data_IF_161751942767
#
_entry.id   IF_161751942767
#
_cell.length_a   1.000
_cell.length_b   1.000
_cell.length_c   1.000
_cell.angle_alpha   90.00
_cell.angle_beta   90.00
_cell.angle_gamma   90.00
#
_symmetry.space_group_name_H-M   'P 1'
#
loop_
_entity.id
_entity.type
_entity.pdbx_description
1 polymer ?
#
# COMPACT_ATOMS: atom_id res chain seq x y z
N UNK A 1 -7.18 -5.26 -15.86
CA UNK A 1 -8.37 -4.41 -16.32
C UNK A 1 -9.76 -5.32 -16.49
N UNK A 2 -11.12 -4.56 -16.41
CA UNK A 2 -12.11 -5.06 -16.38
C UNK A 2 -13.28 -3.83 -16.87
N UNK A 3 -14.35 -4.22 -17.58
CA UNK A 3 -15.38 -2.98 -17.74
C UNK A 3 -16.30 -2.70 -16.32
N UNK A 4 -16.28 -1.64 -16.32
CA UNK A 4 -16.72 -1.07 -14.93
C UNK A 4 -18.10 0.21 -14.95
N UNK A 5 -18.85 -0.01 -14.66
CA UNK A 5 -20.25 0.87 -14.99
C UNK A 5 -20.55 1.36 -13.73
N UNK A 6 -20.60 1.14 -12.44
CA UNK A 6 -20.67 1.37 -11.33
C UNK A 6 -20.28 2.84 -10.80
N UNK A 7 -20.69 3.61 -9.94
CA UNK A 7 -20.39 4.80 -9.36
C UNK A 7 -18.90 4.19 -8.30
N UNK A 8 -17.80 5.19 -8.76
CA UNK A 8 -16.95 4.84 -8.37
C UNK A 8 -16.52 4.97 -6.63
N UNK A 9 -17.37 6.06 -5.95
CA UNK A 9 -17.52 6.35 -4.64
C UNK A 9 -18.50 5.39 -3.73
N UNK A 10 -19.11 4.39 -4.63
CA UNK A 10 -19.45 3.06 -4.15
C UNK A 10 -18.58 2.03 -4.07
N UNK A 11 -17.46 1.95 -4.83
CA UNK A 11 -16.45 1.05 -4.55
C UNK A 11 -15.39 2.17 -3.68
N UNK A 12 -15.24 3.12 -3.60
CA UNK A 12 -14.71 3.56 -2.33
C UNK A 12 -15.45 3.08 -0.39
N UNK A 13 -16.80 3.36 -0.63
CA UNK A 13 -17.53 3.22 0.34
C UNK A 13 -17.30 1.33 0.76
N UNK A 14 -17.03 0.61 -0.08
CA UNK A 14 -17.03 -1.02 -0.30
C UNK A 14 -15.99 -1.53 0.53
N UNK A 15 -14.62 -0.60 -0.19
CA UNK A 15 -13.48 -0.55 -0.01
C UNK A 15 -13.26 -0.83 1.54
N UNK A 16 -13.33 0.42 2.21
CA UNK A 16 -13.64 1.44 3.46
C UNK A 16 -14.62 0.36 4.21
N UNK A 17 -15.50 -0.25 4.06
CA UNK A 17 -15.97 -1.04 4.88
C UNK A 17 -15.68 -2.58 4.90
N UNK A 18 -15.00 -2.84 3.38
CA UNK A 18 -14.61 -4.34 3.92
C UNK A 18 -12.64 -4.88 4.08
N UNK A 19 -12.14 -3.38 3.47
CA UNK A 19 -10.70 -3.72 3.14
C UNK A 19 -10.61 -2.60 4.12
N UNK A 20 -10.63 -2.22 5.43
CA UNK A 20 -10.25 -0.75 5.63
C UNK A 20 -8.55 -0.73 6.17
N UNK A 21 -8.09 0.82 5.19
CA UNK A 21 -6.38 0.84 5.76
C UNK A 21 -6.40 2.34 5.87
N UNK A 22 -5.25 2.31 6.51
CA UNK A 22 -4.96 3.72 7.37
C UNK A 22 -4.48 5.14 6.11
N UNK A 23 -4.49 4.52 4.86
CA UNK A 23 -4.32 5.80 3.91
C UNK A 23 -4.96 5.18 2.79
N UNK A 24 -6.69 5.47 3.16
CA UNK A 24 -7.86 5.52 1.93
C UNK A 24 -7.52 6.59 1.19
N UNK A 25 -8.06 6.72 -0.16
CA UNK A 25 -8.21 8.02 -0.62
C UNK A 25 -9.29 7.70 -1.62
N UNK A 26 -9.84 8.97 -2.02
CA UNK A 26 -10.62 9.07 -3.07
C UNK A 26 -10.37 10.42 -3.65
N UNK A 27 -9.81 9.97 -4.77
CA UNK A 27 -10.21 11.04 -5.97
C UNK A 27 -10.83 11.05 -7.44
N UNK A 28 -11.91 12.03 -7.26
CA UNK A 28 -12.54 12.68 -8.47
C UNK A 28 -11.85 13.61 -9.74
N UNK A 29 -11.21 13.38 -10.42
CA UNK A 29 -10.85 13.48 -11.77
C UNK A 29 -11.89 14.21 -12.52
N UNK A 30 -11.33 14.58 -13.85
CA UNK A 30 -12.17 14.85 -14.68
C UNK A 30 -12.69 13.80 -15.37
N UNK A 31 -11.89 13.03 -15.79
CA UNK A 31 -12.19 11.96 -16.82
C UNK A 31 -11.47 10.55 -16.25
N UNK A 32 -11.13 10.54 -14.56
CA UNK A 32 -10.17 9.42 -14.00
C UNK A 32 -10.96 9.55 -12.41
N UNK A 33 -11.02 8.33 -11.90
CA UNK A 33 -11.29 8.51 -10.36
C UNK A 33 -10.47 7.16 -10.04
N UNK A 34 -9.95 7.44 -8.82
CA UNK A 34 -9.14 6.89 -7.47
C UNK A 34 -9.42 6.49 -6.51
N UNK A 35 -9.26 5.43 -6.73
CA UNK A 35 -9.69 4.11 -5.12
C UNK A 35 -8.75 3.49 -4.82
N UNK A 36 -8.25 4.34 -3.68
CA UNK A 36 -6.82 3.89 -2.96
C UNK A 36 -7.63 3.41 -1.50
N UNK A 37 -6.88 1.87 -1.39
CA UNK A 37 -7.08 1.29 -0.03
C UNK A 37 -5.50 1.14 0.49
N UNK A 38 -4.73 2.17 0.25
CA UNK A 38 -3.42 1.86 0.82
C UNK A 38 -3.06 1.60 2.02
N UNK A 39 -1.93 0.91 2.41
CA UNK A 39 -1.99 0.43 4.12
C UNK A 39 -0.60 0.85 4.52
N UNK A 40 0.17 1.59 3.37
CA UNK A 40 1.23 2.31 3.30
C UNK A 40 1.69 3.31 3.40
N UNK A 41 2.20 4.02 4.35
CA UNK A 41 2.68 4.96 4.40
C UNK A 41 4.06 5.39 3.76
N UNK A 42 4.06 6.30 2.76
CA UNK A 42 5.13 6.91 1.90
C UNK A 42 6.18 7.92 3.14
N UNK A 43 5.37 8.91 3.02
CA UNK A 43 6.48 9.92 4.29
C UNK A 43 5.41 10.57 4.97
N UNK A 44 5.62 10.66 5.94
CA UNK A 44 4.80 12.06 6.76
C UNK A 44 5.55 13.36 7.41
N UNK A 45 5.88 14.19 7.31
CA UNK A 45 6.23 15.62 7.70
C UNK A 45 5.30 16.36 8.95
N UNK A 46 6.19 16.60 10.15
CA UNK A 46 5.08 17.21 11.07
C UNK A 46 6.33 17.54 12.31
N UNK A 47 6.36 18.88 12.68
CA UNK A 47 7.40 19.68 13.21
C UNK A 47 8.84 19.85 12.36
N UNK A 48 9.14 19.52 11.43
CA UNK A 48 10.66 19.15 10.33
C UNK A 48 10.39 17.73 10.85
N UNK A 49 10.30 16.99 11.25
CA UNK A 49 10.67 15.51 11.49
C UNK A 49 10.00 14.62 10.29
N UNK A 50 10.80 14.07 9.41
CA UNK A 50 9.97 13.33 8.49
C UNK A 50 10.13 11.66 9.18
N UNK A 51 9.21 11.01 8.65
CA UNK A 51 9.01 9.84 8.65
C UNK A 51 8.85 9.19 7.66
N UNK A 52 9.24 7.63 7.94
CA UNK A 52 8.52 6.51 6.45
C UNK A 52 8.40 5.14 7.47
N UNK A 53 7.69 4.30 6.68
CA UNK A 53 6.70 3.43 7.62
C UNK A 53 6.64 2.22 6.45
N UNK A 54 8.13 1.23 6.19
CA UNK A 54 7.82 0.21 5.54
C UNK A 54 7.06 -0.82 5.84
N UNK A 55 6.31 -1.34 5.12
CA UNK A 55 5.51 -2.86 5.02
C UNK A 55 6.55 -4.18 4.62
N UNK A 56 7.07 -4.59 5.47
CA UNK A 56 6.84 -6.38 4.58
C UNK A 56 7.25 -7.47 5.58
N UNK A 57 5.94 -8.53 5.06
CA UNK A 57 5.47 -9.38 5.84
C UNK A 57 3.80 -9.40 6.24
N UNK A 58 2.55 -9.72 5.56
CA UNK A 58 1.67 -9.48 5.87
C UNK A 58 1.33 -11.23 6.21
N UNK A 59 0.42 -11.18 7.09
CA UNK A 59 -1.12 -12.17 7.20
C UNK A 59 -2.11 -11.96 7.76
N UNK A 60 -3.00 -12.84 7.37
CA UNK A 60 -4.40 -12.90 7.65
C UNK A 60 -4.31 -12.81 8.79
N UNK A 61 -5.69 -11.92 9.37
CA UNK A 61 -6.38 -12.20 10.97
C UNK A 61 -7.85 -12.02 10.95
N UNK A 62 -8.42 -13.04 11.56
CA UNK A 62 -9.63 -13.47 11.21
C UNK A 62 -10.57 -12.74 12.10
N UNK A 63 -11.14 -11.77 12.24
CA UNK A 63 -12.20 -11.17 12.38
C UNK A 63 -12.64 -12.25 13.83
N UNK A 64 -12.84 -12.10 15.21
CA UNK A 64 -13.66 -13.56 15.83
C UNK A 64 -15.00 -13.05 15.77
N UNK A 65 -16.38 -14.07 15.56
CA UNK A 65 -17.48 -13.82 15.56
C UNK A 65 -17.70 -14.94 17.43
N UNK A 66 -19.06 -14.54 17.84
CA UNK A 66 -19.51 -15.42 18.58
C UNK A 66 -19.49 -17.04 18.39
N UNK A 67 -19.09 -17.00 17.32
CA UNK A 67 -19.23 -18.41 16.64
C UNK A 67 -18.47 -19.62 16.56
N UNK A 68 -17.11 -18.40 15.76
CA UNK A 68 -15.76 -18.62 15.58
C UNK A 68 -14.75 -18.49 16.42
N UNK A 69 -15.04 -17.86 17.88
CA UNK A 69 -14.17 -17.20 18.70
C UNK A 69 -12.77 -17.92 18.71
N UNK A 70 -12.79 -19.02 19.06
CA UNK A 70 -11.90 -20.17 19.50
C UNK A 70 -11.29 -20.45 18.64
N UNK A 71 -11.71 -20.98 17.44
CA UNK A 71 -10.98 -20.77 16.12
C UNK A 71 -10.13 -19.82 15.71
N UNK A 72 -10.79 -18.39 15.55
CA UNK A 72 -10.29 -17.49 15.18
C UNK A 72 -8.99 -17.01 15.83
N UNK A 73 -9.42 -17.36 17.35
CA UNK A 73 -7.90 -17.43 18.17
C UNK A 73 -7.08 -17.72 17.85
N UNK A 74 -6.80 -19.14 17.66
CA UNK A 74 -5.75 -19.84 17.18
C UNK A 74 -4.76 -19.57 15.77
N UNK A 75 -6.18 -19.08 15.01
CA UNK A 75 -5.25 -18.79 13.90
C UNK A 75 -4.50 -18.15 13.89
N UNK A 76 -5.05 -16.87 14.71
CA UNK A 76 -4.66 -15.67 14.99
C UNK A 76 -3.42 -15.63 15.35
N UNK A 77 -2.77 -16.80 16.42
CA UNK A 77 -2.18 -16.77 17.33
C UNK A 77 -0.74 -16.99 16.02
N UNK A 78 -1.38 -18.14 15.34
CA UNK A 78 -0.27 -19.30 14.34
C UNK A 78 -0.11 -18.30 13.76
N UNK A 79 -0.81 -17.12 13.22
CA UNK A 79 -0.46 -16.29 11.79
C UNK A 79 0.58 -15.23 12.28
N UNK A 80 0.22 -14.34 13.69
CA UNK A 80 1.27 -13.71 13.84
C UNK A 80 2.40 -14.04 14.42
N UNK A 81 2.72 -15.54 15.03
CA UNK A 81 3.83 -16.00 15.47
C UNK A 81 4.76 -16.25 14.50
N UNK A 82 3.93 -16.77 13.07
CA UNK A 82 4.58 -16.98 11.61
C UNK A 82 5.01 -15.84 11.04
N UNK A 83 4.30 -14.45 11.26
CA UNK A 83 4.55 -13.31 10.92
C UNK A 83 5.61 -12.82 12.04
N UNK A 84 5.96 -12.74 12.98
CA UNK A 84 7.16 -12.88 14.01
C UNK A 84 8.49 -13.19 13.52
N UNK A 85 8.45 -14.66 13.70
CA UNK A 85 9.68 -15.58 13.48
C UNK A 85 10.21 -16.11 12.09
N UNK A 86 9.82 -15.17 10.66
CA UNK A 86 9.83 -15.05 9.48
C UNK A 86 10.83 -14.31 9.57
N UNK A 87 12.21 -15.08 9.14
CA UNK A 87 13.86 -14.59 8.60
C UNK A 87 13.51 -14.19 7.54
N UNK A 88 12.93 -14.50 6.69
CA UNK A 88 13.19 -14.15 5.37
C UNK A 88 12.35 -12.60 5.04
N UNK A 89 11.09 -12.20 5.90
CA UNK A 89 10.57 -11.09 5.88
C UNK A 89 11.40 -9.89 6.64
N UNK A 90 11.73 -10.77 7.63
CA UNK A 90 12.53 -9.53 8.34
C UNK A 90 14.18 -8.99 7.46
N UNK A 91 15.01 -10.24 7.03
CA UNK A 91 15.89 -9.75 6.37
C UNK A 91 15.20 -8.83 5.14
N UNK A 92 14.00 -8.84 4.40
CA UNK A 92 13.41 -8.06 3.05
C UNK A 92 13.46 -6.92 3.96
N UNK A 93 12.40 -6.54 5.50
CA UNK A 93 12.43 -5.40 5.93
C UNK A 93 13.49 -4.59 6.72
N UNK A 94 14.31 -5.37 6.72
CA UNK A 94 16.10 -4.71 7.45
C UNK A 94 16.82 -3.67 5.83
N UNK A 95 16.36 -4.26 4.65
CA UNK A 95 16.70 -4.07 3.53
C UNK A 95 16.35 -2.85 3.03
N UNK A 96 15.19 -2.82 3.46
CA UNK A 96 14.25 -1.70 2.65
C UNK A 96 14.47 -0.47 4.12
N UNK A 97 14.52 -0.95 5.33
CA UNK A 97 15.00 0.02 6.33
C UNK A 97 16.05 0.38 5.79
N UNK A 98 17.21 -0.38 5.43
CA UNK A 98 18.25 0.65 5.41
C UNK A 98 18.21 1.18 3.89
N UNK A 99 17.71 0.83 3.06
CA UNK A 99 17.57 2.03 1.79
C UNK A 99 16.67 3.28 2.19
N UNK A 100 16.01 3.04 3.08
CA UNK A 100 14.98 4.35 3.18
C UNK A 100 15.98 5.60 4.19
N UNK A 101 16.68 4.47 5.34
CA UNK A 101 17.84 5.07 5.76
C UNK A 101 18.77 5.99 4.98
N UNK A 102 19.29 5.55 3.94
CA UNK A 102 19.98 6.39 2.78
C UNK A 102 19.58 7.08 2.35
N UNK A 103 18.50 6.96 1.75
CA UNK A 103 17.72 8.18 1.08
C UNK A 103 17.39 9.05 2.46
N UNK A 104 16.83 9.30 3.92
CA UNK A 104 16.83 10.62 4.50
C UNK A 104 18.22 11.01 4.63
N UNK A 105 19.18 10.03 4.63
CA UNK A 105 21.06 10.67 4.51
C UNK A 105 21.08 11.89 3.87
N UNK A 106 20.15 11.91 2.66
CA UNK A 106 20.12 12.94 1.55
C UNK A 106 19.54 14.32 1.90
N UNK A 107 19.04 14.71 2.95
CA UNK A 107 18.05 15.88 3.10
C UNK A 107 17.66 15.73 4.44
N UNK A 108 18.31 15.10 5.83
CA UNK A 108 18.16 14.73 7.21
C UNK A 108 19.23 15.58 7.85
N UNK A 109 19.35 15.96 8.97
CA UNK A 109 20.63 16.38 9.75
C UNK A 109 21.70 15.30 9.92
N UNK A 110 22.73 15.40 9.59
CA UNK A 110 23.76 14.53 10.52
C UNK A 110 23.29 13.84 11.13
N UNK A 111 23.65 12.60 11.73
CA UNK A 111 23.19 12.02 13.13
C UNK A 111 22.29 11.81 13.94
N UNK A 112 20.80 12.62 12.91
CA UNK A 112 19.30 12.41 13.13
C UNK A 112 18.36 11.16 13.09
N UNK A 113 19.17 10.88 11.89
CA UNK A 113 18.38 9.30 11.48
C UNK A 113 18.70 8.13 12.46
N UNK A 114 17.25 7.86 12.71
CA UNK A 114 17.21 6.44 13.56
C UNK A 114 15.93 5.66 13.02
N UNK A 115 15.62 4.50 13.44
CA UNK A 115 15.30 3.38 13.72
C UNK A 115 14.44 3.74 14.60
N UNK A 116 13.15 4.40 14.88
CA UNK A 116 12.87 4.77 16.00
C UNK A 116 11.83 3.80 16.89
N UNK A 117 10.90 2.96 15.54
CA UNK A 117 10.66 1.60 15.97
C UNK A 117 11.06 0.75 15.46
N UNK A 118 11.71 -0.30 15.71
CA UNK A 118 12.47 -1.59 15.00
C UNK A 118 11.00 -2.77 14.64
N UNK A 119 11.32 -3.19 13.91
CA UNK A 119 10.60 -4.39 13.33
C UNK A 119 9.02 -4.58 14.53
N UNK A 120 7.99 -4.27 14.01
CA UNK A 120 7.56 -4.11 15.10
C UNK A 120 5.70 -5.02 13.93
N UNK A 121 5.05 -5.82 14.78
CA UNK A 121 3.89 -6.59 14.11
C UNK A 121 2.70 -5.38 14.62
N UNK A 122 1.96 -5.03 13.59
CA UNK A 122 0.71 -3.95 13.86
C UNK A 122 -0.50 -5.15 13.45
N UNK A 123 -2.00 -4.56 14.29
CA UNK A 123 -3.02 -5.31 14.44
C UNK A 123 -3.83 -4.51 13.77
N UNK A 124 -4.34 -5.10 12.28
CA UNK A 124 -5.72 -4.38 12.07
C UNK A 124 -6.80 -5.07 11.89
N UNK A 125 -7.92 -4.53 11.31
CA UNK A 125 -9.07 -5.92 11.48
C UNK A 125 -8.97 -7.09 10.75
N UNK A 126 -8.60 -7.24 9.93
CA UNK A 126 -8.26 -8.04 8.67
C UNK A 126 -6.91 -9.34 8.19
N UNK A 127 -6.08 -8.22 9.16
CA UNK A 127 -4.71 -8.71 8.83
C UNK A 127 -3.45 -7.89 9.43
N UNK A 128 -1.96 -8.50 9.68
CA UNK A 128 -1.22 -8.68 10.48
C UNK A 128 -0.25 -7.95 9.79
N UNK A 129 0.51 -6.84 10.20
CA UNK A 129 1.47 -6.30 9.17
C UNK A 129 2.56 -6.36 10.08
N UNK A 130 3.72 -6.68 9.37
CA UNK A 130 5.35 -6.59 10.05
C UNK A 130 5.65 -5.24 9.62
N UNK A 131 5.79 -3.99 10.61
CA UNK A 131 6.87 -2.53 9.84
C UNK A 131 7.96 -2.32 10.98
N UNK A 132 9.13 -0.77 10.18
CA UNK A 132 9.90 -0.56 10.80
C UNK A 132 9.24 1.24 10.81
N UNK A 133 9.69 1.95 11.46
CA UNK A 133 9.62 3.45 11.34
C UNK A 133 11.15 4.00 11.40
N UNK A 134 11.40 4.71 10.53
CA UNK A 134 12.49 5.16 9.79
C UNK A 134 12.31 6.87 10.14
N UNK A 135 13.19 7.51 11.07
CA UNK A 135 12.61 8.95 11.34
C UNK A 135 14.02 9.76 10.84
N UNK A 136 14.38 11.03 10.39
CA UNK A 136 15.40 12.14 10.82
C UNK A 136 14.94 13.46 10.38
N UNK A 137 15.55 14.21 11.23
CA UNK A 137 15.33 16.05 11.08
C UNK A 137 15.55 16.38 10.07
N UNK A 138 14.90 16.96 9.21
CA UNK A 138 15.12 17.79 7.72
C UNK A 138 15.80 19.04 8.46
N UNK A 139 16.82 19.01 6.96
CA UNK A 139 18.13 20.34 7.18
C UNK A 139 17.17 21.20 6.60
N UNK A 140 17.92 22.68 7.36
CA UNK A 140 17.42 23.79 6.72
C UNK A 140 17.61 24.08 5.70
N UNK A 141 16.41 24.72 4.65
CA UNK A 141 16.47 25.16 3.47
C UNK A 141 15.83 23.83 2.61
N UNK A 142 15.66 22.63 3.02
CA UNK A 142 15.09 21.55 1.98
C UNK A 142 14.07 22.14 1.70
N UNK A 143 13.48 21.83 0.57
CA UNK A 143 12.15 22.20 0.21
C UNK A 143 11.49 20.67 -0.05
N UNK A 144 9.96 20.48 -0.96
CA UNK A 144 9.43 19.62 -0.70
C UNK A 144 9.57 18.53 -2.34
N UNK A 145 10.09 19.73 -3.30
CA UNK A 145 11.05 18.56 -4.28
C UNK A 145 12.21 18.38 -3.80
N UNK A 146 12.95 18.29 -3.19
CA UNK A 146 14.48 18.14 -2.40
C UNK A 146 13.84 16.82 -2.18
N UNK A 147 12.93 16.81 -1.29
CA UNK A 147 12.64 15.42 -0.26
C UNK A 147 11.33 14.26 -1.33
N UNK A 148 11.15 14.75 -2.47
CA UNK A 148 11.35 13.80 -3.40
C UNK A 148 11.93 13.46 -4.28
N UNK A 149 12.85 14.28 -4.75
CA UNK A 149 14.03 13.79 -5.35
C UNK A 149 14.92 12.70 -4.84
N UNK A 150 14.83 13.28 -3.46
CA UNK A 150 15.53 11.88 -2.11
C UNK A 150 15.00 10.55 -2.00
N UNK A 151 13.70 10.46 -2.23
CA UNK A 151 13.03 9.66 -1.42
C UNK A 151 12.48 8.79 -2.81
N UNK A 152 11.90 9.61 -3.35
CA UNK A 152 10.53 8.82 -4.24
C UNK A 152 11.57 8.37 -5.80
N UNK A 153 11.11 7.14 -6.29
CA UNK A 153 9.92 6.29 -5.65
C UNK A 153 10.33 5.16 -4.40
N UNK A 154 9.17 5.09 -3.73
CA UNK A 154 9.39 4.29 -2.71
C UNK A 154 10.18 3.41 -2.48
N UNK A 155 11.01 2.63 -1.47
CA UNK A 155 12.15 1.80 -1.56
C UNK A 155 11.42 0.60 -1.42
N UNK A 156 10.09 0.22 -0.61
CA UNK A 156 9.67 -0.89 -0.70
C UNK A 156 8.95 -1.89 -2.02
N UNK A 157 8.70 -0.45 -2.71
CA UNK A 157 7.84 -0.34 -4.20
C UNK A 157 8.93 -0.77 -5.44
N UNK A 158 10.32 -0.35 -4.93
CA UNK A 158 11.44 -0.37 -6.28
C UNK A 158 12.24 -1.59 -5.71
N UNK A 159 13.58 -1.41 -4.74
CA UNK A 159 14.62 -2.38 -4.63
C UNK A 159 15.90 -1.48 -4.39
N UNK A 160 16.75 -2.41 -3.94
CA UNK A 160 17.93 -2.16 -3.30
C UNK A 160 18.88 -2.61 -4.40
N UNK A 161 19.80 -2.02 -5.14
CA UNK A 161 20.31 -0.35 -4.96
C UNK A 161 18.81 0.36 -6.11
N UNK A 162 18.34 0.87 -5.60
CA UNK A 162 17.09 1.84 -5.82
C UNK A 162 17.26 2.16 -7.64
N UNK A 163 18.38 3.07 -7.97
CA UNK A 163 18.50 3.01 -9.28
C UNK A 163 18.54 1.94 -10.50
N UNK A 164 19.16 1.19 -9.74
CA UNK A 164 19.61 -0.70 -10.74
C UNK A 164 17.68 -1.27 -10.79
N UNK A 165 17.69 -1.37 -9.74
CA UNK A 165 15.78 -1.65 -9.73
C UNK A 165 15.00 -1.17 -10.38
N UNK A 166 14.89 0.60 -10.34
CA UNK A 166 14.41 0.73 -11.41
C UNK A 166 14.35 1.11 -12.84
N UNK A 167 16.04 0.96 -13.32
CA UNK A 167 16.17 0.39 -14.57
C UNK A 167 16.04 -0.95 -15.07
N UNK A 168 15.64 -2.01 -14.18
CA UNK A 168 15.16 -3.41 -14.15
C UNK A 168 13.68 -3.81 -14.69
N UNK A 169 13.00 -2.80 -13.43
CA UNK A 169 11.14 -2.64 -13.45
C UNK A 169 10.74 -2.16 -14.85
N UNK A 170 11.78 -1.15 -15.24
CA UNK A 170 11.75 -0.17 -16.65
C UNK A 170 11.67 -1.22 -17.72
N UNK A 171 12.59 -2.04 -17.90
CA UNK A 171 12.99 -3.33 -18.40
C UNK A 171 11.79 -4.47 -18.76
N UNK A 172 11.76 -4.95 -17.60
CA UNK A 172 10.64 -6.17 -17.80
C UNK A 172 9.61 -5.90 -17.48
N UNK A 173 9.02 -4.74 -16.77
CA UNK A 173 7.04 -4.16 -17.06
C UNK A 173 6.54 -4.06 -18.42
N UNK A 174 5.70 -5.13 -18.74
CA UNK A 174 5.55 -5.06 -20.11
C UNK A 174 4.57 -3.70 -19.99
N UNK A 175 3.83 -2.99 -18.76
CA UNK A 175 2.67 -1.78 -18.81
C UNK A 175 3.39 -0.64 -18.07
N UNK A 176 3.26 0.78 -17.94
CA UNK A 176 3.86 1.68 -17.25
C UNK A 176 2.92 1.44 -16.04
N UNK A 177 3.72 1.53 -14.72
CA UNK A 177 2.66 1.45 -13.49
C UNK A 177 1.98 2.87 -13.31
N UNK A 178 2.01 4.07 -13.57
CA UNK A 178 1.01 5.14 -13.85
C UNK A 178 1.04 5.76 -12.38
N UNK A 179 -0.18 5.64 -11.36
CA UNK A 179 -0.62 5.76 -10.33
C UNK A 179 -0.14 4.53 -9.73
N UNK A 180 -0.17 3.55 -9.74
CA UNK A 180 -0.25 2.20 -9.34
C UNK A 180 1.91 2.08 -9.00
N UNK A 181 1.97 2.28 -7.45
CA UNK A 181 2.83 2.74 -6.52
C UNK A 181 4.14 3.78 -6.53
N UNK A 182 3.03 5.22 -7.12
CA UNK A 182 3.21 6.43 -7.00
C UNK A 182 2.78 7.02 -5.44
N UNK A 183 2.21 7.99 -5.29
CA UNK A 183 1.92 8.40 -3.85
C UNK A 183 1.31 9.38 -3.94
N UNK A 184 0.07 8.99 -2.86
CA UNK A 184 -1.77 10.10 -2.64
C UNK A 184 -1.40 10.56 -1.14
N UNK A 185 -2.22 11.51 -1.42
CA UNK A 185 -1.94 12.42 0.27
C UNK A 185 -2.00 14.07 0.23
N UNK A 186 -1.68 14.22 0.98
CA UNK A 186 -1.80 15.96 1.26
C UNK A 186 -0.70 16.64 1.72
N UNK A 187 -0.63 17.63 1.16
CA UNK A 187 0.38 19.15 1.98
C UNK A 187 -0.03 20.02 2.53
N UNK A 188 -0.18 19.90 4.04
CA UNK A 188 -0.95 21.18 4.38
C UNK A 188 -0.10 22.33 4.51
N UNK A 189 -0.78 23.33 4.88
CA UNK A 189 -0.40 24.93 4.57
C UNK A 189 0.82 25.74 5.60
N UNK A 190 0.23 24.41 6.79
CA UNK A 190 1.32 24.05 8.03
C UNK A 190 2.98 23.72 8.03
N UNK A 191 3.17 23.54 6.31
CA UNK A 191 4.10 22.31 6.16
C UNK A 191 3.78 20.85 6.55
N UNK A 192 3.09 20.13 7.56
CA UNK A 192 3.08 19.01 7.60
C UNK A 192 2.48 18.53 6.14
N UNK A 193 2.89 17.42 6.03
CA UNK A 193 2.73 15.86 4.58
C UNK A 193 2.39 14.86 5.41
N UNK A 194 1.39 13.97 4.35
CA UNK A 194 1.19 12.93 4.77
C UNK A 194 1.04 11.86 3.45
N UNK A 195 1.79 11.66 2.95
CA UNK A 195 1.97 10.89 1.56
C UNK A 195 1.82 9.19 1.65
N UNK A 196 1.22 8.39 1.52
CA UNK A 196 0.83 6.80 1.02
C UNK A 196 1.99 6.53 0.11
N UNK A 197 2.09 5.17 0.29
CA UNK A 197 2.44 4.27 -1.24
C UNK A 197 1.41 3.80 -2.02
N UNK A 198 0.86 4.69 -3.55
CA UNK A 198 -0.16 3.66 -3.78
C UNK A 198 -0.68 2.43 -4.52
N UNK A 199 -0.99 1.99 -3.35
CA UNK A 199 -0.42 -0.42 -3.77
C UNK A 199 -1.90 0.18 -3.25
N UNK A 200 -2.55 -1.08 -3.51
CA UNK A 200 -4.40 -1.14 -3.48
C UNK A 200 -5.23 -0.69 -3.67
N UNK A 201 -4.30 0.11 -5.36
CA UNK A 201 -5.29 0.83 -5.93
C UNK A 201 -5.82 0.96 -7.13
N UNK A 202 -7.17 1.16 -7.49
CA UNK A 202 -8.01 1.18 -8.47
C UNK A 202 -8.16 2.39 -9.37
N UNK A 203 -8.13 2.58 -10.69
CA UNK A 203 -7.98 4.02 -11.21
C UNK A 203 -9.40 3.45 -12.38
N UNK A 204 -10.20 4.48 -12.27
CA UNK A 204 -11.59 3.91 -13.15
C UNK A 204 -11.30 4.83 -14.52
N UNK A 205 -11.21 5.02 -15.26
CA UNK A 205 -11.18 5.44 -16.12
C UNK A 205 -12.25 5.30 -17.40
N UNK A 206 -13.14 6.00 -17.94
CA UNK A 206 -14.33 5.97 -18.97
C UNK A 206 -14.83 4.53 -18.35
N UNK A 207 -15.44 3.48 -19.32
CA UNK A 207 -16.06 2.56 -19.01
C UNK A 207 -15.36 1.35 -18.37
N UNK A 208 -13.70 1.57 -18.09
CA UNK A 208 -13.04 0.48 -17.40
C UNK A 208 -12.28 0.97 -16.06
N UNK A 209 -12.26 -0.17 -15.41
CA UNK A 209 -11.42 -0.42 -14.17
C UNK A 209 -10.06 -0.75 -14.22
N UNK A 210 -8.75 -0.23 -13.74
CA UNK A 210 -7.15 -0.78 -13.97
C UNK A 210 -6.92 -1.20 -12.23
N UNK A 211 -6.49 -2.12 -12.00
CA UNK A 211 -5.86 -3.02 -10.39
C UNK A 211 -4.97 -3.43 -11.11
N UNK A 212 -3.67 -2.67 -10.46
CA UNK A 212 -2.32 -3.25 -10.73
C UNK A 212 -1.92 -4.19 -9.49
N UNK A 213 -1.35 -4.75 -9.60
CA UNK A 213 -0.66 -5.81 -8.27
C UNK A 213 0.66 -6.20 -8.62
N UNK A 214 1.48 -6.25 -7.42
CA UNK A 214 2.71 -7.32 -7.49
C UNK A 214 3.09 -7.64 -6.29
N UNK A 215 4.80 -8.35 -6.95
CA UNK A 215 5.87 -8.79 -5.00
C UNK A 215 7.01 -7.89 -5.28
N UNK A 216 7.30 -8.35 -3.98
CA UNK A 216 9.48 -7.80 -4.06
C UNK A 216 9.66 -9.23 -4.85
N UNK A 217 10.74 -9.19 -5.63
CA UNK A 217 11.57 -10.02 -6.23
C UNK A 217 12.82 -10.45 -5.77
N UNK A 218 13.25 -11.46 -5.10
CA UNK A 218 14.58 -11.46 -4.13
C UNK A 218 15.32 -12.95 -4.88
N UNK A 219 16.36 -13.07 -4.85
CA UNK A 219 17.34 -14.23 -5.47
C UNK A 219 16.06 -15.80 -4.70
N UNK A 220 15.84 -16.02 -3.73
CA UNK A 220 15.37 -16.91 -3.01
C UNK A 220 13.78 -17.27 -3.39
N UNK A 221 13.01 -16.25 -4.43
CA UNK A 221 12.17 -16.17 -4.62
C UNK A 221 11.72 -17.09 -5.44
N UNK A 222 10.47 -18.02 -5.24
CA UNK A 222 9.84 -19.47 -6.31
C UNK A 222 8.56 -18.30 -7.20
N UNK A 223 8.75 -18.90 -8.41
CA UNK A 223 8.03 -17.97 -9.28
C UNK A 223 6.32 -18.48 -9.04
N UNK A 224 6.08 -19.44 -8.56
CA UNK A 224 4.34 -20.07 -8.01
C UNK A 224 4.10 -19.36 -6.84
N UNK A 225 4.99 -19.03 -5.95
CA UNK A 225 4.63 -18.63 -4.87
C UNK A 225 4.24 -17.30 -4.76
N UNK A 226 5.32 -16.52 -5.88
CA UNK A 226 5.09 -14.57 -5.91
C UNK A 226 3.70 -14.83 -7.01
N UNK A 227 3.84 -15.61 -7.98
CA UNK A 227 2.00 -15.25 -8.53
C UNK A 227 1.10 -15.49 -7.69
N UNK A 228 0.96 -16.44 -6.52
CA UNK A 228 -0.12 -17.12 -5.61
C UNK A 228 -0.18 -15.70 -4.55
N UNK A 229 1.07 -15.13 -4.59
CA UNK A 229 0.99 -13.64 -3.85
C UNK A 229 0.37 -12.83 -4.30
N UNK A 230 0.78 -12.28 -5.63
CA UNK A 230 0.35 -11.49 -6.56
C UNK A 230 -1.02 -11.15 -6.28
N UNK A 231 -1.62 -12.85 -6.67
CA UNK A 231 -3.27 -12.80 -6.84
C UNK A 231 -3.72 -12.80 -5.71
N UNK A 232 -3.52 -12.81 -4.53
CA UNK A 232 -3.80 -12.85 -3.47
C UNK A 232 -3.72 -11.34 -2.91
N UNK A 233 -3.10 -10.47 -3.10
CA UNK A 233 -2.76 -8.83 -3.19
C UNK A 233 -4.52 -8.46 -4.18
N UNK A 234 -4.55 -8.97 -5.21
CA UNK A 234 -5.77 -8.74 -6.14
C UNK A 234 -6.85 -8.87 -5.39
N UNK A 235 -7.31 -9.86 -4.71
CA UNK A 235 -8.63 -10.74 -4.01
C UNK A 235 -9.43 -9.37 -3.35
N UNK A 236 -8.83 -8.84 -2.74
CA UNK A 236 -9.93 -7.60 -2.29
C UNK A 236 -10.37 -6.39 -3.16
N UNK A 237 -9.22 -5.96 -4.08
CA UNK A 237 -9.96 -5.28 -4.60
C UNK A 237 -10.74 -5.97 -6.23
N UNK A 238 -10.52 -6.95 -6.77
CA UNK A 238 -11.50 -7.35 -7.66
C UNK A 238 -12.82 -7.76 -6.43
N UNK A 239 -12.71 -8.30 -5.51
CA UNK A 239 -14.27 -8.66 -4.96
C UNK A 239 -14.86 -7.53 -5.12
N UNK A 240 -13.92 -5.91 -4.02
CA UNK A 240 -15.04 -4.65 -4.60
C UNK A 240 -15.38 -4.55 -6.02
N UNK A 241 -14.84 -4.90 -6.95
CA UNK A 241 -15.23 -3.99 -8.11
C UNK A 241 -16.66 -5.12 -8.71
N UNK A 242 -16.35 -6.53 -8.69
CA UNK A 242 -17.09 -7.70 -8.63
C UNK A 242 -19.05 -7.22 -7.97
N UNK A 243 -18.45 -7.20 -6.50
CA UNK A 243 -19.73 -6.62 -5.60
C UNK A 243 -20.82 -5.24 -5.95
N UNK A 244 -19.96 -4.40 -5.99
CA UNK A 244 -20.44 -2.69 -6.60
C UNK A 244 -21.27 -3.38 -8.03
N UNK A 245 -20.39 -3.60 -8.79
CA UNK A 245 -21.18 -4.42 -10.14
C UNK A 245 -22.18 -4.85 -10.12
N UNK A 246 -22.35 -6.22 -9.56
CA UNK A 246 -23.36 -6.95 -9.36
C UNK A 246 -25.17 -6.20 -8.72
N UNK A 247 -24.60 -5.13 -7.73
CA UNK A 247 -25.75 -4.63 -7.18
C UNK A 247 -26.24 -3.72 -7.71
N UNK A 248 -25.17 -2.72 -8.56
CA UNK A 248 -25.65 -1.47 -9.77
C UNK A 248 -26.08 -2.79 -10.88
N UNK A 249 -26.15 -3.67 -11.16
CA UNK A 249 -27.12 -4.37 -12.07
C UNK A 249 -27.93 -4.82 -11.77
N UNK A 250 -28.21 -5.61 -10.34
CA UNK A 250 -29.97 -5.37 -10.44
C UNK A 250 -30.17 -3.97 -9.67
N UNK A 251 -30.34 -3.10 -9.43
CA UNK A 251 -30.84 -1.76 -8.91
C UNK A 251 -30.93 -1.73 -10.79
N UNK A 252 -30.34 -1.40 -11.45
CA UNK A 252 -30.64 -1.28 -13.24
C UNK A 252 -31.84 -2.02 -13.96
N UNK A 253 -31.87 -3.55 -13.80
CA UNK A 253 -32.90 -4.53 -14.19
C UNK A 253 -34.46 -4.45 -13.15
N UNK A 254 -33.75 -3.76 -11.60
CA UNK A 254 -35.31 -3.21 -11.27
C UNK A 254 -36.14 -1.88 -12.01
N UNK A 255 -35.57 -1.13 -12.14
CA UNK A 255 -35.38 0.36 -12.72
C UNK A 255 -36.40 0.13 -13.89
N UNK A 256 -35.47 -0.90 -14.28
CA UNK A 256 -36.44 -1.03 -16.00
C UNK A 256 -37.61 -2.07 -16.14
N UNK A 257 -38.07 -2.54 -15.11
CA UNK A 257 -39.56 -3.57 -14.92
C UNK A 257 -40.55 -2.68 -14.68
N UNK A 258 -39.92 -1.60 -13.95
CA UNK A 258 -41.13 -0.33 -13.90
C UNK A 258 -41.84 0.41 -14.75
N UNK A 259 -40.86 0.66 -15.63
CA UNK A 259 -41.28 2.03 -17.25
C UNK A 259 -42.33 0.57 -17.88
#
# INVERSE_FOLDING_TARGET
ECDYGAEAIDLFHWQNLYNPSGYAAYIDGWDFRIVSASPEMFITISDGFIRTKPIKGTRRRICPTPDNKLQAKQINEKNYYELLHSDKEQAELNMIVDLERNDLARICVPGTRSVIQPRTIETYPTVFHAVATVAGQLRGGVGFCDILRAMFPGGSITGAPKIRSMEIIDQTEPTARGVYTGSIGYIGLDGNVCLNIAIRTIIIAGAKAFAQTGGGIVADSEPEAEWTETITKARALLAGINSVQREYSVQRTAWSVEL
#
